data_IF_167454972494
#
_entry.id   IF_167454972494
#
_cell.length_a   1.000
_cell.length_b   1.000
_cell.length_c   1.000
_cell.angle_alpha   90.00
_cell.angle_beta   90.00
_cell.angle_gamma   90.00
#
_symmetry.space_group_name_H-M   'P 1'
#
loop_
_entity.id
_entity.type
_entity.pdbx_description
1 polymer ?
#
# COMPACT_ATOMS: atom_id res chain seq x y z
N UNK A 1 -11.75 9.59 -17.25
CA UNK A 1 -10.23 8.45 -16.91
C UNK A 1 -9.14 8.55 -16.06
N UNK A 2 -9.45 7.65 -14.82
CA UNK A 2 -8.73 7.94 -13.91
C UNK A 2 -7.39 7.82 -14.20
N UNK A 3 -6.37 8.37 -14.00
CA UNK A 3 -4.99 8.99 -14.05
C UNK A 3 -4.49 8.00 -13.07
N UNK A 4 -4.60 6.51 -13.43
CA UNK A 4 -3.35 5.72 -13.08
C UNK A 4 -2.05 6.06 -12.70
N UNK A 5 -1.35 6.53 -13.79
CA UNK A 5 -0.28 7.18 -14.18
C UNK A 5 0.51 8.03 -12.99
N UNK A 6 -0.64 9.05 -12.37
CA UNK A 6 -0.38 10.26 -11.54
C UNK A 6 -0.52 9.46 -10.50
N UNK A 7 -1.39 8.57 -9.87
CA UNK A 7 -0.96 7.39 -8.37
C UNK A 7 -0.26 6.76 -8.44
N UNK A 8 0.25 6.26 -9.76
CA UNK A 8 1.57 5.67 -9.76
C UNK A 8 2.85 6.63 -9.69
N UNK A 9 3.29 7.50 -10.05
CA UNK A 9 3.97 8.44 -9.60
C UNK A 9 4.20 8.73 -8.29
N UNK A 10 3.00 8.95 -7.51
CA UNK A 10 2.96 9.35 -6.34
C UNK A 10 3.16 8.23 -5.54
N UNK A 11 2.69 7.04 -5.56
CA UNK A 11 3.04 6.02 -4.68
C UNK A 11 4.32 6.08 -4.75
N UNK A 12 5.45 6.16 -5.97
CA UNK A 12 6.73 5.86 -6.09
C UNK A 12 7.29 7.03 -5.60
N UNK A 13 6.73 8.24 -5.36
CA UNK A 13 7.26 9.74 -4.99
C UNK A 13 7.37 9.53 -3.12
N UNK A 14 6.45 8.59 -2.84
CA UNK A 14 6.20 8.56 -1.18
C UNK A 14 6.62 7.08 -0.85
N UNK A 15 7.09 6.08 -1.90
CA UNK A 15 8.33 4.91 -1.72
C UNK A 15 9.63 5.56 -1.56
N UNK A 16 10.17 6.48 -2.34
CA UNK A 16 11.27 7.41 -2.44
C UNK A 16 11.67 8.18 -1.27
N UNK A 17 10.87 8.57 -0.53
CA UNK A 17 10.37 9.66 0.36
C UNK A 17 10.88 8.55 1.93
N UNK A 18 10.20 7.42 1.72
CA UNK A 18 10.68 6.24 2.71
C UNK A 18 12.13 5.48 2.78
N UNK A 19 12.34 5.91 1.17
CA UNK A 19 13.48 4.66 0.46
C UNK A 19 14.90 5.20 1.08
N UNK A 20 15.05 6.79 1.84
CA UNK A 20 16.46 6.73 2.68
C UNK A 20 17.35 5.53 2.18
N UNK A 21 17.94 5.07 3.50
CA UNK A 21 18.83 4.22 3.96
C UNK A 21 18.50 2.81 3.57
N UNK A 22 17.44 2.18 3.18
CA UNK A 22 17.13 1.26 3.03
C UNK A 22 17.31 0.56 1.06
N UNK A 23 17.80 -0.58 1.64
CA UNK A 23 18.51 -1.17 0.28
C UNK A 23 17.22 -1.98 -0.70
N UNK A 24 16.88 -1.87 -1.87
CA UNK A 24 16.18 -2.46 -2.81
C UNK A 24 15.48 -4.16 -2.59
N UNK A 25 16.56 -4.79 -1.60
CA UNK A 25 16.41 -6.45 -1.32
C UNK A 25 15.67 -6.25 0.29
N UNK A 26 15.10 -4.58 0.89
CA UNK A 26 14.62 -4.78 2.36
C UNK A 26 13.11 -4.04 1.51
N UNK A 27 12.54 -3.54 0.38
CA UNK A 27 11.88 -2.98 0.30
C UNK A 27 10.44 -4.01 -0.18
N UNK A 28 11.22 -5.33 -0.25
CA UNK A 28 10.56 -6.49 -0.15
C UNK A 28 9.52 -6.61 1.18
N UNK A 29 10.47 -6.57 2.21
CA UNK A 29 10.08 -6.41 3.62
C UNK A 29 9.15 -5.62 4.06
N UNK A 30 9.06 -4.28 3.74
CA UNK A 30 7.84 -3.10 3.94
C UNK A 30 6.80 -3.16 2.53
N UNK A 31 7.00 -3.58 1.58
CA UNK A 31 5.94 -3.39 0.73
C UNK A 31 4.96 -4.69 0.77
N UNK A 32 5.19 -5.73 1.12
CA UNK A 32 4.60 -7.12 1.29
C UNK A 32 3.55 -6.79 2.57
N UNK A 33 3.65 -6.24 3.59
CA UNK A 33 2.66 -6.18 5.01
C UNK A 33 2.17 -5.13 4.55
N UNK A 34 2.30 -3.82 3.76
CA UNK A 34 1.53 -2.76 2.94
C UNK A 34 0.30 -3.45 2.49
N UNK A 35 0.71 -4.36 1.37
CA UNK A 35 -0.03 -5.21 0.08
C UNK A 35 -1.02 -5.59 0.67
N UNK A 36 -0.65 -6.72 1.66
CA UNK A 36 -1.64 -7.93 2.49
C UNK A 36 -2.28 -7.01 3.20
N UNK A 37 -1.71 -6.22 4.01
CA UNK A 37 -3.22 -4.91 4.39
C UNK A 37 -3.79 -4.59 3.59
N UNK A 38 -3.70 -4.13 2.68
CA UNK A 38 -4.59 -3.56 1.85
C UNK A 38 -5.54 -4.36 1.13
N UNK A 39 -5.30 -5.75 1.46
CA UNK A 39 -5.88 -7.00 0.41
C UNK A 39 -6.60 -7.41 1.42
N UNK A 40 -6.14 -7.63 2.52
CA UNK A 40 -7.31 -8.13 3.81
C UNK A 40 -8.37 -6.95 4.37
N UNK A 41 -8.13 -5.28 4.05
CA UNK A 41 -8.98 -4.63 4.19
C UNK A 41 -10.13 -4.62 3.32
N UNK A 42 -9.94 -4.88 1.60
CA UNK A 42 -10.50 -5.15 0.66
C UNK A 42 -11.44 -5.96 0.92
N UNK A 43 -10.94 -7.52 1.49
CA UNK A 43 -11.72 -8.75 1.89
C UNK A 43 -12.92 -8.14 3.16
N UNK A 44 -12.23 -7.33 3.82
CA UNK A 44 -13.39 -7.33 5.03
C UNK A 44 -14.13 -6.13 4.96
N UNK A 45 -13.93 -5.23 3.56
CA UNK A 45 -14.69 -3.95 3.00
C UNK A 45 -16.21 -4.22 2.75
N UNK A 46 -16.92 -5.85 2.95
CA UNK A 46 -18.02 -5.87 3.13
C UNK A 46 -18.99 -6.12 4.33
N UNK A 47 -18.00 -6.49 5.08
CA UNK A 47 -18.27 -6.82 6.66
C UNK A 47 -17.88 -5.83 7.61
N UNK A 48 -17.54 -5.01 6.92
CA UNK A 48 -16.62 -3.86 8.11
C UNK A 48 -17.48 -2.79 9.48
N UNK A 49 -18.45 -3.24 8.99
CA UNK A 49 -19.75 -2.54 9.58
C UNK A 49 -20.03 -3.56 10.90
N UNK A 50 -20.35 -4.89 10.62
CA UNK A 50 -20.42 -5.62 11.59
C UNK A 50 -18.95 -5.90 12.60
N UNK A 51 -17.93 -5.85 12.12
CA UNK A 51 -16.73 -5.87 13.27
C UNK A 51 -16.21 -4.38 14.12
N UNK A 52 -16.98 -3.62 13.70
CA UNK A 52 -16.67 -2.33 14.33
C UNK A 52 -17.91 -1.87 15.44
N UNK A 53 -18.74 -2.89 15.65
CA UNK A 53 -19.69 -2.95 16.59
C UNK A 53 -19.47 -3.73 17.70
#
# INVERSE_FOLDING_TARGET
>A
MDNFSQTAAFIWSVADLLRGDFKQSQYGRVILPFTLLRRLECVLEADKQAVLD
#
